data_IF_300211584050
#
_entry.id   IF_300211584050
#
_cell.length_a   1.000
_cell.length_b   1.000
_cell.length_c   1.000
_cell.angle_alpha   90.00
_cell.angle_beta   90.00
_cell.angle_gamma   90.00
#
_symmetry.space_group_name_H-M   'P 1'
#
loop_
_entity.id
_entity.type
_entity.pdbx_description
1 polymer ?
#
# COMPACT_ATOMS: atom_id res chain seq x y z
N UNK A 1 -23.23 23.75 32.08
CA UNK A 1 -23.75 22.06 31.89
C UNK A 1 -22.29 21.48 32.09
N UNK A 2 -23.06 20.16 33.11
CA UNK A 2 -21.95 19.22 33.28
C UNK A 2 -21.41 18.27 32.00
N UNK A 3 -20.43 17.95 32.34
CA UNK A 3 -19.86 17.10 30.37
C UNK A 3 -20.96 16.19 30.38
N UNK A 4 -21.48 15.25 31.17
CA UNK A 4 -22.08 14.18 31.60
C UNK A 4 -23.84 14.44 30.57
N UNK A 5 -24.16 15.45 30.48
CA UNK A 5 -25.56 16.02 29.98
C UNK A 5 -25.72 16.48 28.41
N UNK A 6 -24.58 16.16 27.78
CA UNK A 6 -24.55 16.84 26.53
C UNK A 6 -25.63 15.67 25.99
N UNK A 7 -26.02 15.96 24.77
CA UNK A 7 -27.10 15.28 24.04
C UNK A 7 -26.06 14.47 23.61
N UNK A 8 -26.39 13.03 23.29
CA UNK A 8 -25.04 12.05 22.26
C UNK A 8 -25.35 11.93 20.99
N UNK A 9 -24.50 11.95 19.96
CA UNK A 9 -24.68 11.46 18.86
C UNK A 9 -24.00 9.58 18.92
N UNK A 10 -25.05 8.87 17.67
CA UNK A 10 -24.58 7.85 17.07
C UNK A 10 -24.07 7.37 15.82
N UNK A 11 -22.91 7.85 15.75
CA UNK A 11 -22.46 7.58 13.91
C UNK A 11 -21.53 6.10 13.98
N UNK A 12 -21.89 5.46 13.21
CA UNK A 12 -20.89 4.48 13.41
C UNK A 12 -20.57 3.72 13.76
N UNK A 13 -21.21 3.59 15.11
CA UNK A 13 -21.55 2.43 16.44
C UNK A 13 -20.51 3.15 17.26
N UNK A 14 -20.15 4.66 17.10
CA UNK A 14 -19.33 5.34 18.45
C UNK A 14 -20.25 6.84 18.58
N UNK A 15 -20.17 7.07 20.19
CA UNK A 15 -20.90 7.60 20.63
C UNK A 15 -20.08 9.21 20.53
N UNK A 16 -20.78 10.80 19.99
CA UNK A 16 -20.19 11.91 19.87
C UNK A 16 -20.95 13.13 20.81
N UNK A 17 -19.94 13.02 21.57
CA UNK A 17 -21.00 14.73 22.44
C UNK A 17 -20.73 15.63 21.01
N UNK A 18 -21.54 16.79 21.67
CA UNK A 18 -21.29 18.10 20.34
C UNK A 18 -20.33 18.63 19.94
N UNK A 19 -19.38 18.68 21.20
CA UNK A 19 -18.30 19.18 20.79
C UNK A 19 -16.87 17.87 19.96
N UNK A 20 -17.32 16.28 20.38
CA UNK A 20 -16.49 16.07 19.39
C UNK A 20 -17.18 16.04 18.82
N UNK A 21 -18.32 15.91 17.91
CA UNK A 21 -18.93 15.92 17.20
C UNK A 21 -18.35 17.19 15.93
N UNK A 22 -18.74 18.15 16.47
CA UNK A 22 -18.08 19.41 15.44
C UNK A 22 -16.27 18.82 15.28
N UNK A 23 -15.40 18.52 15.68
CA UNK A 23 -14.45 18.27 16.28
C UNK A 23 -13.83 17.09 15.22
N UNK A 24 -14.80 15.83 14.95
CA UNK A 24 -14.98 15.23 14.07
C UNK A 24 -15.53 15.24 12.23
N UNK A 25 -16.78 16.46 12.57
CA UNK A 25 -16.46 16.92 11.32
C UNK A 25 -15.91 17.74 10.89
N UNK A 26 -15.03 18.87 11.60
CA UNK A 26 -14.13 19.70 11.10
C UNK A 26 -12.57 18.87 10.83
N UNK A 27 -12.67 17.17 11.70
CA UNK A 27 -11.30 16.54 10.93
C UNK A 27 -11.59 15.71 9.58
N UNK A 28 -13.08 15.46 8.98
CA UNK A 28 -13.41 14.82 8.21
C UNK A 28 -13.21 16.15 6.89
N UNK A 29 -13.34 17.54 7.40
CA UNK A 29 -13.36 18.29 6.06
C UNK A 29 -11.72 18.79 5.61
N UNK A 30 -11.14 18.53 6.92
CA UNK A 30 -9.54 18.74 6.45
C UNK A 30 -9.06 17.64 5.56
N UNK A 31 -9.52 16.69 5.55
CA UNK A 31 -9.13 15.51 4.92
C UNK A 31 -9.67 15.50 3.68
N UNK A 32 -10.99 15.96 3.06
CA UNK A 32 -11.12 16.19 2.17
C UNK A 32 -10.44 17.09 1.30
N UNK A 33 -10.08 18.61 2.07
CA UNK A 33 -9.08 19.43 0.84
C UNK A 33 -8.26 18.75 0.73
N UNK A 34 -7.64 17.71 1.58
CA UNK A 34 -6.23 17.66 1.71
C UNK A 34 -6.04 15.95 0.24
N UNK A 35 -7.22 15.10 0.40
CA UNK A 35 -7.42 14.36 -1.05
C UNK A 35 -7.71 15.20 -2.01
N UNK A 36 -8.74 16.46 -1.99
CA UNK A 36 -8.86 17.37 -3.17
C UNK A 36 -7.45 17.60 -4.05
N UNK A 37 -6.81 18.40 -3.42
CA UNK A 37 -5.71 18.78 -3.36
C UNK A 37 -4.39 17.88 -3.82
N UNK A 38 -4.58 16.64 -3.31
CA UNK A 38 -3.64 15.31 -3.54
C UNK A 38 -4.04 14.82 -5.12
N UNK A 39 -5.21 14.52 -5.51
CA UNK A 39 -5.63 14.70 -6.72
C UNK A 39 -5.46 15.39 -7.83
N UNK A 40 -5.80 16.48 -7.53
CA UNK A 40 -4.94 17.64 -8.37
C UNK A 40 -3.43 17.69 -8.98
N UNK A 41 -3.00 17.57 -7.36
CA UNK A 41 -1.29 17.15 -7.72
C UNK A 41 -0.80 15.85 -8.32
N UNK A 42 -1.43 14.89 -8.60
CA UNK A 42 -1.25 13.81 -9.07
C UNK A 42 -1.60 13.81 -10.60
N UNK A 43 -2.65 14.35 -10.84
CA UNK A 43 -3.01 14.64 -11.97
C UNK A 43 -1.96 15.61 -12.82
N UNK A 44 -1.27 16.64 -12.47
CA UNK A 44 -0.73 17.48 -12.71
C UNK A 44 0.80 16.87 -12.99
N UNK A 45 1.24 15.55 -12.42
CA UNK A 45 2.27 15.09 -12.66
C UNK A 45 2.19 13.83 -13.59
N UNK A 46 1.02 13.46 -14.01
CA UNK A 46 0.91 12.44 -14.78
C UNK A 46 0.50 10.89 -14.55
N UNK A 47 0.34 10.99 -12.74
CA UNK A 47 -0.09 10.14 -11.78
C UNK A 47 -1.53 9.81 -11.95
N UNK A 48 -2.03 9.08 -13.33
CA UNK A 48 -3.16 8.71 -13.57
C UNK A 48 -3.75 7.59 -12.73
N UNK A 49 -3.00 6.88 -12.03
CA UNK A 49 -3.75 5.66 -11.00
C UNK A 49 -4.42 6.30 -9.78
N UNK A 50 -2.79 7.19 -8.93
CA UNK A 50 -2.99 7.58 -8.01
C UNK A 50 -3.96 9.13 -7.88
N UNK A 51 -4.67 9.74 -8.66
CA UNK A 51 -5.31 10.81 -8.92
C UNK A 51 -6.82 9.50 -9.29
N UNK A 52 -7.20 8.92 -9.26
CA UNK A 52 -8.10 8.58 -9.27
C UNK A 52 -8.42 7.44 -8.08
N UNK A 53 -6.92 7.05 -7.51
CA UNK A 53 -7.48 6.19 -6.14
C UNK A 53 -7.56 7.27 -5.33
N UNK A 54 -6.97 8.63 -5.53
CA UNK A 54 -7.66 9.99 -4.50
C UNK A 54 -8.97 10.61 -4.86
N UNK A 55 -9.67 10.61 -6.07
CA UNK A 55 -10.90 10.81 -6.51
C UNK A 55 -11.86 9.53 -5.69
N UNK A 56 -11.73 8.64 -5.66
CA UNK A 56 -12.53 7.39 -5.18
C UNK A 56 -12.36 7.75 -3.65
N UNK A 57 -11.17 8.00 -2.66
CA UNK A 57 -11.35 8.50 -1.35
C UNK A 57 -11.81 9.90 -0.99
N UNK A 58 -11.78 10.61 -2.23
CA UNK A 58 -12.41 11.53 -1.91
C UNK A 58 -14.47 11.52 -2.04
N UNK A 59 -14.65 10.63 -3.05
CA UNK A 59 -16.31 10.75 -2.95
C UNK A 59 -16.45 9.73 -1.46
N UNK A 60 -15.74 9.13 -0.78
CA UNK A 60 -16.19 8.20 0.28
C UNK A 60 -16.07 9.16 1.40
N UNK A 61 -15.28 9.99 1.41
CA UNK A 61 -15.17 10.85 2.39
C UNK A 61 -16.05 11.63 2.53
N UNK A 62 -16.69 12.56 1.25
CA UNK A 62 -17.61 13.46 1.04
C UNK A 62 -19.18 12.71 1.25
N UNK A 63 -19.47 11.16 1.27
CA UNK A 63 -20.48 10.63 1.69
C UNK A 63 -20.75 10.52 3.47
N UNK A 64 -19.27 10.09 3.71
CA UNK A 64 -19.40 9.75 5.03
C UNK A 64 -19.77 11.46 5.94
N UNK A 65 -18.76 13.07 5.22
CA UNK A 65 -19.67 14.38 5.64
C UNK A 65 -20.87 14.40 6.13
N UNK A 66 -21.19 14.17 4.62
CA UNK A 66 -22.59 14.53 4.81
C UNK A 66 -23.59 13.81 5.84
N UNK A 67 -23.31 12.37 5.65
CA UNK A 67 -23.77 11.51 6.32
C UNK A 67 -23.94 11.87 8.07
N UNK A 68 -22.64 12.07 8.32
CA UNK A 68 -21.92 12.62 9.77
C UNK A 68 -22.86 14.04 10.20
N UNK A 69 -22.89 14.86 9.23
CA UNK A 69 -23.58 15.99 9.62
C UNK A 69 -24.90 15.84 9.76
N UNK A 70 -25.58 15.29 9.02
CA UNK A 70 -26.23 15.17 8.97
C UNK A 70 -27.42 14.28 10.06
N UNK A 71 -26.88 13.28 11.09
CA UNK A 71 -26.77 12.37 12.05
C UNK A 71 -26.54 13.69 12.95
N UNK A 72 -25.56 14.27 13.18
CA UNK A 72 -24.95 15.82 14.10
C UNK A 72 -25.97 16.70 14.23
N UNK A 73 -26.84 16.86 12.89
CA UNK A 73 -27.42 18.22 12.81
C UNK A 73 -26.85 19.30 13.04
N UNK A 74 -25.40 19.02 12.61
CA UNK A 74 -24.59 19.79 12.09
C UNK A 74 -24.62 20.54 10.97
N UNK A 75 -24.87 21.89 10.38
CA UNK A 75 -24.53 22.55 9.25
C UNK A 75 -23.60 22.16 8.87
N UNK A 76 -23.33 21.91 7.33
CA UNK A 76 -22.40 21.52 5.95
C UNK A 76 -21.34 22.99 5.89
N UNK A 77 -19.86 22.95 6.50
CA UNK A 77 -19.01 23.67 7.04
C UNK A 77 -18.21 23.72 6.18
N UNK A 78 -17.52 24.54 5.28
CA UNK A 78 -16.21 24.74 4.42
C UNK A 78 -15.58 25.35 5.06
N UNK A 79 -14.30 24.30 5.44
CA UNK A 79 -12.96 24.89 6.45
C UNK A 79 -11.50 25.58 4.99
N UNK A 80 -12.10 26.83 5.65
CA UNK A 80 -10.71 27.68 4.98
C UNK A 80 -9.37 27.01 5.31
N UNK A 81 -8.30 26.16 4.69
CA UNK A 81 -7.00 25.63 4.98
C UNK A 81 -6.54 26.63 4.95
N UNK A 82 -5.24 26.77 5.52
CA UNK A 82 -3.92 27.63 4.78
C UNK A 82 -3.52 26.50 3.08
N UNK A 83 -3.83 27.06 1.81
CA UNK A 83 -4.27 26.30 0.88
C UNK A 83 -2.60 26.35 1.01
N UNK A 84 -1.91 26.99 0.73
CA UNK A 84 -0.59 27.12 -0.10
C UNK A 84 0.27 25.77 0.72
N UNK A 85 0.39 25.40 1.97
CA UNK A 85 1.04 24.97 2.74
C UNK A 85 0.85 23.01 2.34
N UNK A 86 -0.91 22.75 1.97
CA UNK A 86 -1.26 21.57 1.87
C UNK A 86 -0.74 21.13 0.09
N UNK A 87 -0.70 22.33 -0.69
CA UNK A 87 -0.68 22.08 -2.50
C UNK A 87 0.85 22.08 -2.38
N UNK A 88 2.08 22.78 -1.67
CA UNK A 88 2.91 22.34 -1.79
C UNK A 88 3.59 21.04 -1.14
N UNK A 89 2.74 20.46 -0.25
CA UNK A 89 3.01 19.41 0.46
C UNK A 89 2.41 17.80 -0.72
N UNK A 90 1.29 18.79 -1.00
CA UNK A 90 0.63 17.44 -2.35
C UNK A 90 1.52 17.54 -3.38
N UNK A 91 2.38 18.63 -4.06
CA UNK A 91 3.34 18.73 -4.94
C UNK A 91 4.66 17.64 -5.08
N UNK A 92 5.46 18.16 -3.76
CA UNK A 92 6.34 17.11 -3.21
C UNK A 92 6.00 15.42 -3.26
N UNK A 93 4.88 15.41 -2.70
CA UNK A 93 4.61 14.16 -2.38
C UNK A 93 4.36 13.52 -4.06
N UNK A 94 3.57 14.17 -5.19
CA UNK A 94 3.91 13.70 -6.42
C UNK A 94 4.58 13.23 -7.01
N UNK A 95 5.64 15.07 -6.80
CA UNK A 95 7.20 14.48 -7.52
C UNK A 95 7.39 13.54 -6.98
N UNK A 96 7.58 13.47 -5.60
CA UNK A 96 8.64 11.84 -5.19
C UNK A 96 7.93 10.51 -5.61
N UNK A 97 6.38 10.15 -5.73
CA UNK A 97 6.01 9.31 -6.42
C UNK A 97 6.32 9.12 -7.77
N UNK A 98 6.37 10.43 -8.93
CA UNK A 98 6.79 10.56 -10.12
C UNK A 98 8.03 9.82 -9.99
N UNK A 99 8.94 10.08 -9.40
CA UNK A 99 10.29 9.74 -9.56
C UNK A 99 10.86 8.60 -9.15
N UNK A 100 9.90 7.58 -8.30
CA UNK A 100 9.96 6.50 -8.15
C UNK A 100 9.79 5.63 -9.14
N UNK A 101 8.31 5.66 -9.81
CA UNK A 101 7.86 5.48 -10.63
C UNK A 101 8.58 5.34 -11.90
N UNK A 102 9.50 6.33 -12.51
CA UNK A 102 9.86 6.93 -13.22
C UNK A 102 11.43 5.58 -13.27
N UNK A 103 12.03 5.81 -12.13
CA UNK A 103 12.81 4.59 -12.12
C UNK A 103 12.91 3.69 -11.73
N UNK A 104 11.35 3.21 -11.71
CA UNK A 104 10.60 1.76 -11.38
C UNK A 104 10.21 0.86 -12.74
N UNK A 105 10.01 2.14 -13.83
CA UNK A 105 9.68 1.61 -14.58
C UNK A 105 10.46 0.86 -15.86
N UNK A 106 11.94 1.39 -16.18
CA UNK A 106 12.56 0.59 -17.51
C UNK A 106 13.46 -1.00 -16.63
N UNK A 107 13.16 -0.49 -15.33
CA UNK A 107 13.18 -2.14 -14.42
C UNK A 107 12.25 -3.39 -14.99
N UNK A 108 10.72 -2.64 -14.51
CA UNK A 108 9.40 -3.39 -15.06
C UNK A 108 10.01 -4.11 -16.19
N UNK A 109 10.20 -2.95 -17.78
CA UNK A 109 10.53 -3.20 -18.61
C UNK A 109 11.17 -4.62 -19.36
N UNK A 110 12.36 -4.49 -18.15
CA UNK A 110 13.40 -4.98 -18.90
C UNK A 110 13.12 -6.70 -17.91
N UNK A 111 12.30 -6.35 -16.59
CA UNK A 111 11.43 -8.00 -16.62
C UNK A 111 10.81 -8.30 -17.09
N UNK A 112 9.61 -7.76 -18.31
CA UNK A 112 8.95 -8.23 -18.96
C UNK A 112 9.45 -8.48 -20.51
N UNK A 113 10.30 -7.80 -20.76
CA UNK A 113 11.07 -8.34 -22.09
C UNK A 113 11.84 -9.87 -21.98
N UNK A 114 12.36 -9.73 -20.67
CA UNK A 114 13.01 -11.45 -20.59
C UNK A 114 14.25 -11.08 -20.36
N UNK A 115 14.61 -9.64 -20.19
CA UNK A 115 16.29 -9.35 -19.89
C UNK A 115 16.57 -10.92 -18.25
N UNK A 116 16.01 -10.74 -17.95
CA UNK A 116 15.95 -11.44 -16.28
C UNK A 116 15.37 -13.01 -16.56
N UNK A 117 16.05 -14.20 -16.20
CA UNK A 117 15.43 -15.03 -16.38
C UNK A 117 14.67 -15.51 -15.26
N UNK A 118 13.08 -15.76 -15.19
CA UNK A 118 12.35 -16.10 -14.54
C UNK A 118 11.93 -17.54 -13.98
N UNK A 119 12.75 -18.80 -14.44
CA UNK A 119 13.27 -19.37 -13.62
C UNK A 119 13.28 -19.85 -12.55
N UNK A 120 12.91 -20.27 -11.36
CA UNK A 120 12.70 -20.92 -10.17
C UNK A 120 13.89 -21.49 -9.88
N UNK A 121 15.62 -21.43 -9.40
CA UNK A 121 16.89 -22.09 -9.04
C UNK A 121 16.32 -22.68 -7.87
N UNK A 122 16.55 -24.10 -8.07
CA UNK A 122 15.86 -25.03 -7.41
C UNK A 122 16.86 -25.32 -6.11
N UNK A 123 18.41 -25.41 -6.44
CA UNK A 123 19.11 -24.77 -5.17
C UNK A 123 19.13 -23.94 -4.40
N UNK A 124 18.88 -22.45 -4.69
CA UNK A 124 18.63 -21.34 -4.26
C UNK A 124 17.06 -21.61 -3.63
N UNK A 125 16.12 -22.04 -3.81
CA UNK A 125 14.61 -22.26 -3.48
C UNK A 125 15.12 -23.42 -2.48
N UNK A 126 15.68 -24.37 -2.50
CA UNK A 126 15.47 -25.24 -1.59
C UNK A 126 15.21 -25.19 0.11
N UNK A 127 16.35 -23.71 0.50
CA UNK A 127 16.66 -23.34 1.69
C UNK A 127 15.44 -22.63 2.24
N UNK A 128 13.54 -22.25 1.84
CA UNK A 128 13.06 -21.58 1.88
C UNK A 128 11.67 -22.78 1.32
N UNK A 129 11.95 -23.92 0.88
CA UNK A 129 10.74 -25.07 0.59
C UNK A 129 10.67 -25.72 2.10
N UNK A 130 9.37 -26.00 2.00
CA UNK A 130 8.66 -26.91 3.40
C UNK A 130 10.12 -28.44 3.81
N UNK A 131 9.67 -28.97 2.85
CA UNK A 131 10.97 -30.15 2.76
C UNK A 131 12.51 -30.10 3.05
N UNK A 132 12.85 -28.84 2.96
CA UNK A 132 13.92 -28.85 3.15
C UNK A 132 15.10 -27.34 3.43
N UNK A 133 13.57 -26.71 4.21
CA UNK A 133 14.16 -25.56 4.50
C UNK A 133 15.22 -25.66 6.03
N UNK A 134 16.01 -24.87 5.96
CA UNK A 134 17.06 -24.24 6.98
C UNK A 134 16.10 -23.82 8.19
N UNK A 135 16.71 -24.44 9.70
CA UNK A 135 15.71 -24.02 10.51
C UNK A 135 15.52 -22.78 10.83
N UNK A 136 14.75 -21.50 11.23
CA UNK A 136 14.38 -20.17 11.57
C UNK A 136 14.35 -19.56 11.08
N UNK A 137 14.65 -19.89 8.83
CA UNK A 137 13.79 -19.46 7.88
C UNK A 137 12.46 -19.54 7.69
N UNK A 138 12.55 -18.29 6.79
CA UNK A 138 10.39 -18.65 6.60
C UNK A 138 10.62 -19.13 5.40
N UNK A 139 9.59 -19.86 5.17
CA UNK A 139 9.14 -20.88 4.49
C UNK A 139 7.81 -21.47 3.61
N UNK A 140 8.30 -21.71 1.84
CA UNK A 140 7.01 -21.64 1.07
C UNK A 140 6.63 -23.06 1.54
N UNK A 141 5.32 -23.28 1.71
CA UNK A 141 4.26 -24.64 1.49
C UNK A 141 3.50 -24.91 0.29
N UNK A 142 3.65 -24.39 -0.72
CA UNK A 142 3.30 -24.42 -2.41
C UNK A 142 4.28 -25.47 -2.63
N UNK A 143 3.80 -25.91 -4.10
CA UNK A 143 4.84 -26.91 -4.82
C UNK A 143 5.84 -25.65 -5.59
N UNK A 144 6.83 -26.14 -6.19
CA UNK A 144 7.49 -25.76 -7.21
C UNK A 144 6.85 -24.99 -8.32
N UNK A 145 5.95 -26.18 -9.03
CA UNK A 145 5.34 -25.66 -9.90
C UNK A 145 4.11 -24.52 -9.97
N UNK A 146 3.48 -24.86 -8.48
CA UNK A 146 3.14 -23.41 -8.06
C UNK A 146 3.75 -22.43 -7.70
N UNK A 147 5.00 -21.86 -7.15
CA UNK A 147 5.94 -20.99 -7.01
C UNK A 147 6.34 -20.60 -8.41
N UNK A 148 6.34 -21.66 -9.63
CA UNK A 148 6.66 -21.16 -10.75
C UNK A 148 5.52 -20.27 -10.95
N UNK A 149 4.53 -21.08 -11.41
CA UNK A 149 3.18 -19.99 -12.06
C UNK A 149 3.16 -18.83 -11.16
N UNK A 150 2.92 -18.28 -9.90
CA UNK A 150 3.04 -17.01 -9.27
C UNK A 150 4.30 -16.33 -9.95
N UNK A 151 5.63 -17.04 -9.63
CA UNK A 151 6.73 -15.78 -11.09
C UNK A 151 6.39 -15.36 -12.07
N UNK A 152 5.83 -16.63 -12.89
CA UNK A 152 5.81 -16.26 -14.58
C UNK A 152 4.57 -15.25 -14.50
N UNK A 153 3.39 -15.35 -13.46
CA UNK A 153 2.16 -14.25 -13.52
C UNK A 153 2.32 -13.22 -13.28
N UNK A 154 3.42 -13.13 -11.83
CA UNK A 154 3.52 -11.65 -11.29
C UNK A 154 4.74 -10.71 -11.16
N UNK A 155 5.77 -11.64 -12.22
CA UNK A 155 6.76 -11.10 -12.23
C UNK A 155 6.74 -9.52 -13.26
N UNK A 156 7.37 -8.47 -12.65
CA UNK A 156 7.60 -6.83 -13.46
C UNK A 156 6.14 -6.67 -12.74
N UNK A 157 5.11 -7.19 -11.81
CA UNK A 157 3.75 -6.15 -11.24
C UNK A 157 4.00 -5.28 -10.12
N UNK A 158 4.45 -6.01 -9.24
CA UNK A 158 4.93 -5.80 -8.15
C UNK A 158 5.25 -4.77 -7.87
N UNK A 159 5.75 -4.54 -6.41
CA UNK A 159 6.73 -3.60 -5.41
C UNK A 159 8.26 -3.57 -5.87
N UNK A 160 9.07 -2.59 -6.80
CA UNK A 160 10.72 -3.20 -6.87
C UNK A 160 10.98 -2.45 -5.73
N UNK A 161 11.89 -3.07 -5.11
CA UNK A 161 12.78 -2.72 -4.21
C UNK A 161 14.49 -1.42 -4.67
N UNK A 162 14.16 -0.51 -4.37
CA UNK A 162 15.19 0.72 -4.62
C UNK A 162 16.38 0.76 -3.42
N UNK A 163 17.19 1.39 -3.96
CA UNK A 163 17.92 1.54 -2.85
C UNK A 163 18.02 3.27 -2.75
N UNK A 164 18.33 3.71 -1.73
CA UNK A 164 18.58 5.58 -1.12
C UNK A 164 18.74 5.93 -2.98
N UNK A 165 19.60 5.94 -3.49
CA UNK A 165 20.11 6.23 -4.76
C UNK A 165 19.07 5.77 -5.79
N UNK A 166 17.98 5.10 -6.24
CA UNK A 166 17.17 4.64 -6.88
C UNK A 166 17.68 3.60 -8.02
N UNK A 167 18.49 2.73 -7.21
CA UNK A 167 19.18 1.92 -8.09
C UNK A 167 18.21 0.47 -7.01
N UNK A 168 18.22 -0.70 -8.36
CA UNK A 168 17.42 -1.92 -7.99
C UNK A 168 17.96 -2.71 -7.32
N UNK A 169 17.60 -3.35 -6.21
CA UNK A 169 18.38 -4.09 -5.32
C UNK A 169 18.28 -5.98 -6.12
N UNK A 170 17.70 -6.11 -7.34
CA UNK A 170 17.80 -6.78 -8.14
C UNK A 170 16.71 -7.94 -7.18
N UNK A 171 15.11 -7.10 -6.31
CA UNK A 171 14.09 -7.47 -5.67
C UNK A 171 12.83 -6.94 -5.77
N UNK A 172 11.90 -8.01 -5.90
CA UNK A 172 10.59 -7.44 -5.76
C UNK A 172 9.60 -8.01 -5.18
N UNK A 173 8.81 -7.22 -4.59
CA UNK A 173 7.24 -7.83 -3.74
C UNK A 173 6.25 -7.99 -4.33
N UNK A 174 5.72 -9.13 -4.68
CA UNK A 174 4.51 -9.72 -5.61
C UNK A 174 3.44 -10.26 -4.63
N UNK A 175 2.30 -9.86 -5.02
CA UNK A 175 1.22 -10.71 -4.20
C UNK A 175 0.94 -12.28 -5.03
N UNK A 176 1.28 -13.45 -3.99
CA UNK A 176 0.40 -14.39 -4.56
C UNK A 176 -0.97 -14.73 -4.54
N UNK A 177 -1.93 -13.57 -4.47
CA UNK A 177 -3.10 -14.49 -4.66
C UNK A 177 -3.79 -15.21 -3.23
N UNK A 178 -2.91 -15.79 -2.99
CA UNK A 178 -3.33 -16.87 -2.16
C UNK A 178 -2.20 -16.94 -0.60
N UNK A 179 -2.51 -17.86 0.54
CA UNK A 179 -1.13 -18.20 1.58
C UNK A 179 -0.17 -18.66 0.45
N UNK A 180 1.21 -18.74 0.57
CA UNK A 180 2.14 -19.77 0.37
C UNK A 180 3.24 -19.94 1.59
N UNK A 181 2.96 -20.01 2.38
CA UNK A 181 3.56 -19.96 3.43
C UNK A 181 3.72 -19.25 4.54
N UNK A 182 4.68 -19.13 5.47
CA UNK A 182 5.22 -18.35 6.75
C UNK A 182 6.30 -17.72 6.76
N UNK A 183 6.18 -16.51 7.59
CA UNK A 183 7.39 -15.83 7.84
C UNK A 183 8.16 -15.90 9.41
N UNK A 184 9.11 -15.73 9.89
CA UNK A 184 9.43 -15.94 11.53
C UNK A 184 9.81 -14.54 11.41
N UNK A 185 9.12 -13.77 12.42
CA UNK A 185 9.96 -12.67 12.83
C UNK A 185 11.50 -12.70 13.57
N UNK A 186 11.93 -11.18 14.61
CA UNK A 186 12.73 -11.76 15.29
C UNK A 186 13.03 -11.66 16.70
N UNK A 187 11.17 -12.40 17.06
CA UNK A 187 10.84 -12.56 18.06
C UNK A 187 10.38 -13.67 18.45
N UNK A 188 10.87 -14.64 16.70
CA UNK A 188 10.26 -16.37 16.79
C UNK A 188 8.51 -16.30 16.27
N UNK A 189 8.13 -15.64 16.12
CA UNK A 189 6.59 -15.82 15.89
C UNK A 189 6.35 -16.06 14.28
N UNK A 190 5.15 -16.69 13.95
CA UNK A 190 4.67 -17.50 12.73
C UNK A 190 3.98 -16.39 12.60
N UNK A 191 4.16 -15.57 11.28
CA UNK A 191 3.04 -15.33 10.36
C UNK A 191 2.89 -15.63 8.70
N UNK A 192 1.70 -15.89 8.69
CA UNK A 192 1.32 -16.35 7.05
C UNK A 192 1.62 -15.10 6.13
N UNK A 193 2.05 -15.63 4.98
CA UNK A 193 2.74 -14.81 4.05
C UNK A 193 1.69 -15.44 2.62
N UNK A 194 1.17 -14.00 2.39
CA UNK A 194 0.29 -13.93 1.24
C UNK A 194 1.30 -13.30 -0.13
N UNK A 195 2.67 -13.04 -0.09
CA UNK A 195 2.84 -12.46 -0.76
C UNK A 195 4.15 -12.87 -0.83
N UNK A 196 5.10 -13.17 -1.63
CA UNK A 196 6.59 -13.46 -1.90
C UNK A 196 7.53 -11.89 -2.21
N UNK A 197 8.42 -12.21 -2.03
CA UNK A 197 10.13 -11.47 -2.42
C UNK A 197 10.71 -12.15 -3.20
N UNK A 198 10.55 -12.10 -4.67
CA UNK A 198 11.91 -12.62 -5.79
C UNK A 198 12.96 -11.47 -5.84
N UNK A 199 14.01 -12.41 -5.78
CA UNK A 199 15.58 -12.33 -6.03
C UNK A 199 15.76 -12.63 -7.37
N UNK A 200 16.12 -11.31 -8.16
CA UNK A 200 16.58 -12.08 -9.25
C UNK A 200 18.09 -12.18 -9.82
N UNK A 201 18.70 -13.27 -10.41
CA UNK A 201 20.03 -13.48 -10.23
C UNK A 201 19.95 -13.50 -11.88
N UNK A 202 21.40 -13.82 -12.52
CA UNK A 202 22.23 -14.26 -13.66
C UNK A 202 21.55 -15.72 -13.81
N UNK A 203 21.33 -16.78 -13.01
CA UNK A 203 21.00 -18.06 -13.02
C UNK A 203 19.46 -18.53 -12.10
N UNK A 204 18.93 -17.13 -12.63
CA UNK A 204 17.53 -17.93 -12.25
C UNK A 204 17.08 -16.81 -10.91
N UNK A 205 15.55 -17.07 -10.52
CA UNK A 205 14.96 -16.23 -9.18
C UNK A 205 14.87 -17.22 -8.22
N UNK A 206 15.10 -16.50 -6.72
CA UNK A 206 14.52 -17.49 -6.31
C UNK A 206 13.33 -16.75 -4.99
N UNK A 207 12.86 -17.28 -4.20
CA UNK A 207 11.31 -16.35 -3.64
C UNK A 207 11.39 -16.60 -2.18
N UNK A 208 10.99 -15.40 -1.69
CA UNK A 208 11.10 -16.10 -0.24
C UNK A 208 9.89 -15.40 0.21
N UNK A 209 8.91 -16.02 1.06
CA UNK A 209 7.92 -15.11 1.73
C UNK A 209 8.17 -14.35 2.61
N UNK A 210 7.22 -13.08 2.22
CA UNK A 210 6.68 -11.92 2.47
C UNK A 210 5.62 -11.40 3.15
N UNK A 211 5.99 -11.12 4.81
CA UNK A 211 4.41 -11.08 5.36
C UNK A 211 4.31 -9.53 5.67
N UNK A 212 5.14 -8.44 4.62
CA UNK A 212 4.87 -7.12 4.67
C UNK A 212 4.20 -7.02 3.34
N UNK A 213 3.01 -6.44 3.54
CA UNK A 213 2.56 -6.09 2.15
C UNK A 213 2.44 -4.89 2.13
N UNK A 214 2.53 -4.23 1.01
CA UNK A 214 2.78 -2.80 0.91
C UNK A 214 1.42 -2.29 -0.18
N UNK A 215 0.98 -1.69 0.99
CA UNK A 215 0.09 -1.06 1.04
C UNK A 215 -0.04 -0.05 0.23
N UNK A 216 -0.28 0.66 -1.51
CA UNK A 216 -0.24 1.11 -2.30
C UNK A 216 -1.36 2.67 -1.55
#
# INVERSE_FOLDING_TARGET
>A
MKPENRPKIQFEGREYDDYQATQMQRRVEREICKQRRLKTAYEAAGLTEDAQDANIRLQRLNEKYRAFSKAAGLPEQRERMKVQYVDDVSKAKAASLKTLRDAEAPIREAIRRGDYPLTVNPEKQARHMVETAIPGRSVITISMEELQKIVDEQAGSGHIELTRELTWKNKEIVDAGKEIGYTINANGDIITAKSIKIHYSKTGVHAVPNSRWWKK
#
